data_IF_654602726448
#
_entry.id   IF_654602726448
#
_cell.length_a   1.000
_cell.length_b   1.000
_cell.length_c   1.000
_cell.angle_alpha   90.00
_cell.angle_beta   90.00
_cell.angle_gamma   90.00
#
_symmetry.space_group_name_H-M   'P 1'
#
loop_
_entity.id
_entity.type
_entity.pdbx_description
1 polymer ?
#
# COMPACT_ATOMS: atom_id res chain seq x y z
N UNK A 1 -28.49 -26.25 -23.59
CA UNK A 1 -28.43 -26.12 -22.22
C UNK A 1 -26.57 -26.87 -21.43
N UNK A 2 -25.89 -27.49 -22.57
CA UNK A 2 -24.27 -27.37 -22.07
C UNK A 2 -23.78 -26.48 -22.11
N UNK A 3 -23.48 -25.49 -22.89
CA UNK A 3 -22.29 -24.45 -22.95
C UNK A 3 -22.40 -23.19 -21.27
N UNK A 4 -23.92 -23.24 -20.46
CA UNK A 4 -23.82 -22.71 -19.36
C UNK A 4 -23.95 -23.27 -18.15
N UNK A 5 -23.57 -24.69 -18.06
CA UNK A 5 -23.00 -25.54 -17.14
C UNK A 5 -21.19 -25.79 -16.99
N UNK A 6 -21.30 -26.08 -18.60
CA UNK A 6 -19.59 -26.16 -18.81
C UNK A 6 -18.48 -24.69 -17.72
N UNK A 7 -19.44 -23.13 -18.14
CA UNK A 7 -19.02 -22.09 -17.84
C UNK A 7 -19.21 -22.48 -16.27
N UNK A 8 -20.26 -22.89 -15.24
CA UNK A 8 -20.57 -22.56 -14.78
C UNK A 8 -19.20 -23.84 -13.28
N UNK A 9 -19.37 -24.75 -14.27
CA UNK A 9 -17.97 -25.70 -13.58
C UNK A 9 -16.43 -25.50 -14.06
N UNK A 10 -16.06 -25.02 -14.47
CA UNK A 10 -15.04 -24.07 -15.05
C UNK A 10 -14.99 -22.80 -14.46
N UNK A 11 -15.88 -21.80 -13.88
CA UNK A 11 -15.50 -20.70 -12.89
C UNK A 11 -15.85 -20.67 -11.97
N UNK A 12 -16.70 -22.29 -11.03
CA UNK A 12 -16.66 -21.98 -9.74
C UNK A 12 -15.96 -22.75 -8.52
N UNK A 13 -14.93 -23.83 -8.91
CA UNK A 13 -13.51 -23.32 -8.68
C UNK A 13 -12.64 -22.58 -8.39
N UNK A 14 -12.97 -21.72 -9.18
CA UNK A 14 -11.80 -20.33 -9.40
C UNK A 14 -12.19 -19.37 -8.39
N UNK A 15 -13.58 -18.76 -8.74
CA UNK A 15 -14.61 -18.09 -7.78
C UNK A 15 -14.37 -18.64 -6.42
N UNK A 16 -14.49 -19.62 -6.14
CA UNK A 16 -14.80 -20.27 -4.70
C UNK A 16 -12.82 -19.59 -4.21
N UNK A 17 -12.08 -20.26 -5.35
CA UNK A 17 -10.20 -19.67 -4.41
C UNK A 17 -10.44 -18.29 -4.18
N UNK A 18 -10.93 -17.34 -5.65
CA UNK A 18 -10.59 -15.69 -5.32
C UNK A 18 -11.17 -15.70 -4.32
N UNK A 19 -12.64 -16.04 -3.71
CA UNK A 19 -13.73 -15.32 -2.75
C UNK A 19 -13.02 -15.97 -1.06
N UNK A 20 -12.26 -17.06 -1.30
CA UNK A 20 -11.46 -17.29 -0.01
C UNK A 20 -9.99 -16.71 0.24
N UNK A 21 -9.59 -16.16 -0.54
CA UNK A 21 -8.49 -15.33 -0.79
C UNK A 21 -8.75 -13.77 -0.21
N UNK A 22 -9.91 -13.54 -1.24
CA UNK A 22 -10.38 -11.96 -1.01
C UNK A 22 -11.11 -11.94 0.48
N UNK A 23 -11.84 -12.77 1.65
CA UNK A 23 -12.08 -13.17 2.71
C UNK A 23 -10.86 -13.03 3.49
N UNK A 24 -9.93 -13.94 3.07
CA UNK A 24 -8.73 -13.89 4.42
C UNK A 24 -7.73 -12.43 4.45
N UNK A 25 -7.84 -12.08 2.94
CA UNK A 25 -6.85 -10.90 2.87
C UNK A 25 -7.88 -9.50 3.73
N UNK A 26 -9.23 -9.66 3.48
CA UNK A 26 -10.31 -9.06 3.96
C UNK A 26 -10.22 -8.76 5.29
N UNK A 27 -10.43 -9.90 6.00
CA UNK A 27 -10.50 -9.67 7.72
C UNK A 27 -9.05 -9.41 8.31
N UNK A 28 -7.77 -9.58 7.27
CA UNK A 28 -6.91 -8.91 8.23
C UNK A 28 -6.49 -7.50 7.98
N UNK A 29 -7.05 -7.09 7.21
CA UNK A 29 -7.45 -5.46 6.51
C UNK A 29 -8.28 -4.78 7.60
N UNK A 30 -9.47 -5.56 7.51
CA UNK A 30 -10.66 -5.11 8.50
C UNK A 30 -9.83 -4.73 10.08
N UNK A 31 -9.41 -6.01 10.78
CA UNK A 31 -8.60 -6.12 11.72
C UNK A 31 -7.68 -4.79 12.12
N UNK A 32 -6.88 -4.72 11.26
CA UNK A 32 -6.45 -3.10 11.19
C UNK A 32 -6.96 -1.93 11.12
N UNK A 33 -8.25 -2.13 10.21
CA UNK A 33 -8.70 -0.79 10.46
C UNK A 33 -9.61 -0.33 11.92
N UNK A 34 -10.27 -1.90 12.35
CA UNK A 34 -10.82 -1.73 13.11
C UNK A 34 -10.05 -1.36 14.58
N UNK A 35 -8.93 -2.09 14.51
CA UNK A 35 -7.61 -1.23 15.73
C UNK A 35 -7.19 -0.08 15.64
N UNK A 36 -7.16 0.86 14.18
CA UNK A 36 -7.03 1.75 14.36
C UNK A 36 -7.97 2.93 14.48
N UNK A 37 -9.43 2.21 14.17
CA UNK A 37 -10.28 3.46 14.70
C UNK A 37 -10.35 3.21 16.11
N UNK A 38 -10.48 1.90 17.13
CA UNK A 38 -10.39 1.71 18.34
C UNK A 38 -9.26 2.71 19.07
N UNK A 39 -7.59 2.90 18.55
CA UNK A 39 -7.13 3.74 19.05
C UNK A 39 -7.34 4.97 19.08
N UNK A 40 -8.21 6.21 17.77
CA UNK A 40 -9.02 7.02 17.67
C UNK A 40 -9.93 7.04 18.56
N UNK A 41 -11.00 6.29 19.04
CA UNK A 41 -11.58 6.54 20.20
C UNK A 41 -10.95 6.12 21.50
N UNK A 42 -10.15 5.38 21.93
CA UNK A 42 -9.73 5.18 23.39
C UNK A 42 -8.80 6.63 23.36
N UNK A 43 -7.37 6.70 22.78
CA UNK A 43 -6.79 7.32 23.51
C UNK A 43 -7.05 9.42 23.41
N UNK A 44 -6.24 9.50 24.51
CA UNK A 44 -6.84 11.22 24.01
C UNK A 44 -5.85 11.73 23.30
N UNK A 45 -5.96 13.13 22.70
CA UNK A 45 -6.33 13.60 21.57
C UNK A 45 -4.80 14.00 21.07
N UNK A 46 -3.88 14.20 22.30
CA UNK A 46 -2.32 14.80 22.29
C UNK A 46 -1.69 13.43 22.14
N UNK A 47 -2.06 12.03 22.48
CA UNK A 47 -1.24 10.88 22.39
C UNK A 47 -1.84 10.42 20.99
N UNK A 48 -3.17 10.51 20.64
CA UNK A 48 -3.63 10.22 19.05
C UNK A 48 -2.66 10.79 18.18
N UNK A 49 -2.52 12.13 18.64
CA UNK A 49 -1.82 12.81 17.16
C UNK A 49 -0.23 12.12 17.19
N UNK A 50 0.11 12.19 18.22
CA UNK A 50 1.79 11.58 18.29
C UNK A 50 1.69 9.72 17.51
N UNK A 51 0.54 9.13 17.99
CA UNK A 51 0.45 7.99 17.10
C UNK A 51 0.06 7.88 15.64
N UNK A 52 -0.98 9.14 15.38
CA UNK A 52 -1.38 9.20 14.26
C UNK A 52 -0.05 9.69 13.02
N UNK A 53 1.17 10.32 13.87
CA UNK A 53 2.06 10.63 13.18
C UNK A 53 3.14 9.45 12.85
N UNK A 54 3.43 8.55 13.90
CA UNK A 54 4.63 7.69 14.03
C UNK A 54 4.04 6.62 12.88
N UNK A 55 2.51 6.43 12.81
CA UNK A 55 1.91 5.22 12.23
C UNK A 55 1.83 5.60 10.37
N UNK A 56 1.74 7.04 10.20
CA UNK A 56 2.19 7.39 8.75
C UNK A 56 3.44 7.15 8.76
N UNK A 57 4.33 8.22 9.17
CA UNK A 57 5.59 7.77 9.04
C UNK A 57 6.35 6.25 8.68
N UNK A 58 5.86 5.62 9.42
CA UNK A 58 6.37 4.17 9.22
C UNK A 58 5.52 3.39 8.10
N UNK A 59 4.24 3.90 7.55
CA UNK A 59 3.80 3.49 6.27
C UNK A 59 4.93 3.95 5.36
N UNK A 60 4.83 5.17 5.17
CA UNK A 60 6.07 5.75 4.16
C UNK A 60 7.36 5.00 4.07
N UNK A 61 7.80 4.72 5.11
CA UNK A 61 9.12 4.33 5.41
C UNK A 61 9.09 2.72 4.98
N UNK A 62 7.84 2.15 5.35
CA UNK A 62 8.23 0.75 4.94
C UNK A 62 8.04 0.57 3.51
N UNK A 63 7.02 1.37 2.43
CA UNK A 63 7.35 1.65 0.98
C UNK A 63 9.14 1.93 0.52
N UNK A 64 9.55 2.91 1.37
CA UNK A 64 10.57 3.63 1.11
C UNK A 64 11.35 2.15 1.55
N UNK A 65 11.38 1.43 2.13
CA UNK A 65 12.48 0.82 2.76
C UNK A 65 12.46 -0.97 1.29
N UNK A 66 11.63 -0.99 0.71
CA UNK A 66 10.99 -1.95 -0.11
C UNK A 66 11.65 -1.39 -1.76
N UNK A 67 10.84 -0.28 -2.35
CA UNK A 67 11.33 0.42 -3.39
C UNK A 67 10.84 -0.63 -4.72
N UNK A 68 10.11 -1.67 -4.45
CA UNK A 68 9.64 -2.66 -5.26
C UNK A 68 10.73 -3.71 -5.26
N UNK A 69 11.84 -3.97 -4.55
CA UNK A 69 12.50 -4.95 -4.82
C UNK A 69 12.12 -6.18 -4.50
N UNK A 70 11.13 -6.35 -3.37
CA UNK A 70 10.48 -7.46 -2.87
C UNK A 70 9.79 -8.17 -4.70
N UNK A 71 9.22 -7.26 -5.50
CA UNK A 71 8.24 -7.53 -6.45
C UNK A 71 9.42 -8.01 -7.46
N UNK A 72 10.50 -7.77 -7.67
CA UNK A 72 11.50 -8.52 -8.40
C UNK A 72 11.82 -10.08 -8.56
N UNK A 73 11.33 -10.61 -7.34
CA UNK A 73 11.65 -11.85 -7.00
C UNK A 73 10.45 -12.65 -8.05
N UNK A 74 9.39 -12.04 -8.66
CA UNK A 74 8.78 -13.28 -9.94
C UNK A 74 9.27 -13.23 -10.89
N UNK A 75 9.18 -12.23 -11.72
CA UNK A 75 9.95 -12.00 -13.13
C UNK A 75 11.43 -12.52 -13.14
N UNK A 76 12.35 -12.49 -12.05
CA UNK A 76 13.62 -13.38 -12.18
C UNK A 76 13.82 -14.76 -11.99
N UNK A 77 12.56 -14.83 -11.08
CA UNK A 77 12.81 -16.86 -10.39
C UNK A 77 11.25 -17.49 -10.75
N UNK A 78 10.39 -16.57 -11.42
CA UNK A 78 9.07 -17.36 -11.36
C UNK A 78 9.34 -18.59 -12.87
N UNK A 79 9.89 -18.32 -13.52
CA UNK A 79 10.70 -19.65 -14.26
C UNK A 79 10.77 -20.96 -13.69
N UNK A 80 11.88 -20.39 -12.94
CA UNK A 80 12.59 -21.72 -12.37
C UNK A 80 12.01 -22.01 -10.89
N UNK A 81 10.91 -21.88 -10.19
CA UNK A 81 10.70 -21.51 -8.80
C UNK A 81 10.84 -23.22 -8.31
N UNK A 82 10.78 -24.43 -9.04
CA UNK A 82 11.65 -25.51 -8.75
C UNK A 82 13.07 -25.41 -8.28
N UNK A 83 13.82 -25.07 -8.68
CA UNK A 83 14.97 -24.74 -8.56
C UNK A 83 15.27 -24.17 -7.04
N UNK A 84 15.31 -24.74 -6.36
CA UNK A 84 15.46 -24.29 -4.94
C UNK A 84 16.71 -23.56 -4.55
N UNK A 85 18.08 -24.10 -4.68
CA UNK A 85 19.42 -23.51 -5.01
C UNK A 85 19.19 -22.22 -5.44
N UNK A 86 18.49 -21.54 -6.69
CA UNK A 86 18.69 -20.59 -7.29
C UNK A 86 17.46 -19.57 -6.68
N UNK A 87 16.41 -20.06 -6.57
CA UNK A 87 15.09 -19.12 -5.64
C UNK A 87 16.83 -18.88 -4.18
N UNK A 88 17.01 -19.63 -3.46
CA UNK A 88 17.76 -19.53 -2.00
C UNK A 88 18.71 -18.15 -2.50
N UNK A 89 19.41 -18.50 -3.31
CA UNK A 89 20.73 -17.43 -3.73
C UNK A 89 20.18 -15.65 -4.17
N UNK A 90 19.05 -16.10 -4.56
CA UNK A 90 18.04 -14.77 -5.29
C UNK A 90 17.98 -14.08 -4.12
N UNK A 91 16.50 -14.71 -3.05
CA UNK A 91 16.22 -14.70 -1.77
C UNK A 91 17.69 -13.87 -0.97
N UNK A 92 18.50 -14.36 -0.66
CA UNK A 92 20.04 -13.89 -0.13
C UNK A 92 20.24 -12.80 -0.65
N UNK A 93 20.46 -12.94 -1.82
CA UNK A 93 20.70 -11.51 -2.16
C UNK A 93 19.68 -9.96 -2.49
N UNK A 94 19.08 -10.68 -2.14
CA UNK A 94 17.73 -9.61 -2.09
C UNK A 94 17.41 -9.00 -0.62
N UNK A 95 17.46 -9.79 0.64
CA UNK A 95 17.69 -9.39 1.74
C UNK A 95 19.24 -8.79 2.03
N UNK A 96 20.68 -8.94 1.19
CA UNK A 96 21.63 -7.85 1.67
C UNK A 96 20.94 -6.79 0.93
N UNK A 97 21.10 -6.95 -0.12
CA UNK A 97 20.37 -4.99 -0.67
C UNK A 97 19.15 -4.35 -0.02
N UNK A 98 18.02 -5.09 0.59
CA UNK A 98 17.36 -4.81 1.61
C UNK A 98 17.82 -4.53 2.56
N UNK A 99 18.80 -4.78 3.25
CA UNK A 99 19.76 -4.44 4.26
C UNK A 99 20.74 -3.17 3.87
N UNK A 100 21.08 -3.13 2.75
CA UNK A 100 21.58 -1.79 2.46
C UNK A 100 20.90 -1.16 2.57
N UNK A 101 19.91 -0.85 1.79
CA UNK A 101 18.49 0.06 1.52
C UNK A 101 18.27 0.64 3.25
N UNK A 102 18.03 -0.20 4.01
CA UNK A 102 17.87 -0.10 5.64
C UNK A 102 18.81 0.27 5.95
N UNK A 103 19.92 0.35 5.79
CA UNK A 103 21.03 1.32 6.45
C UNK A 103 21.43 2.43 5.82
N UNK A 104 21.11 2.92 4.61
CA UNK A 104 21.13 3.79 3.31
C UNK A 104 19.59 5.22 4.29
N UNK A 105 18.94 4.12 4.12
CA UNK A 105 17.50 5.22 4.21
C UNK A 105 16.67 5.53 5.94
N UNK A 106 17.42 4.57 6.73
CA UNK A 106 17.22 4.45 8.32
C UNK A 106 17.60 6.15 9.16
N UNK A 107 19.02 6.31 8.85
CA UNK A 107 19.54 7.53 8.89
C UNK A 107 19.16 8.81 8.59
N UNK A 108 18.49 8.95 7.50
CA UNK A 108 18.05 9.88 6.84
C UNK A 108 16.25 10.01 7.37
N UNK A 109 15.71 9.08 7.00
CA UNK A 109 14.54 8.70 8.04
C UNK A 109 14.67 9.37 9.18
N UNK A 110 15.39 8.93 9.76
CA UNK A 110 15.49 9.38 11.45
C UNK A 110 15.35 11.00 11.32
N UNK A 111 16.35 11.19 10.75
CA UNK A 111 16.67 12.89 10.40
C UNK A 111 15.17 13.46 10.37
N UNK A 112 15.01 13.23 9.39
CA UNK A 112 13.60 13.57 8.73
C UNK A 112 12.34 13.58 9.52
N UNK A 113 12.29 12.61 10.35
CA UNK A 113 11.53 12.33 11.51
C UNK A 113 11.52 13.60 12.70
N UNK A 114 12.85 13.63 12.99
CA UNK A 114 12.97 14.76 13.98
C UNK A 114 12.68 16.08 13.44
N UNK A 115 13.04 16.51 12.35
CA UNK A 115 12.73 17.51 11.78
C UNK A 115 11.22 17.53 11.70
N UNK A 116 10.54 17.15 11.02
CA UNK A 116 8.77 16.62 11.36
C UNK A 116 8.59 17.04 12.27
N UNK A 117 9.00 16.64 13.58
CA UNK A 117 8.41 16.71 15.02
C UNK A 117 8.39 18.03 15.88
N UNK A 118 9.71 18.62 15.50
CA UNK A 118 10.00 19.48 16.12
C UNK A 118 9.40 21.00 16.60
N UNK A 119 8.48 20.74 15.58
CA UNK A 119 7.51 22.60 15.99
C UNK A 119 6.49 21.90 16.98
N UNK A 120 6.40 20.38 16.89
CA UNK A 120 5.19 19.82 17.76
C UNK A 120 6.03 19.81 19.28
N UNK A 121 6.83 20.44 19.72
CA UNK A 121 7.44 20.65 20.80
C UNK A 121 7.21 19.12 21.83
N UNK A 122 7.35 17.72 21.04
CA UNK A 122 8.05 16.91 21.75
C UNK A 122 8.69 16.90 22.89
N UNK A 123 8.73 15.91 23.80
CA UNK A 123 10.15 16.00 24.69
C UNK A 123 11.12 14.93 23.91
N UNK A 124 12.01 15.48 24.16
CA UNK A 124 13.07 15.00 23.87
C UNK A 124 13.31 12.96 23.82
N UNK A 125 13.07 12.25 25.10
CA UNK A 125 12.70 11.22 25.67
C UNK A 125 11.21 10.99 24.79
N UNK A 126 10.66 10.76 24.79
CA UNK A 126 9.48 10.83 23.36
C UNK A 126 9.95 10.84 22.07
N UNK A 127 10.69 12.01 21.53
CA UNK A 127 11.27 11.33 20.19
C UNK A 127 12.26 10.20 19.97
N UNK A 128 12.94 9.92 20.93
CA UNK A 128 13.97 9.36 21.56
C UNK A 128 13.24 7.97 21.49
N UNK A 129 12.17 7.53 22.04
CA UNK A 129 11.57 6.26 21.93
C UNK A 129 10.10 5.91 20.70
N UNK A 130 10.06 7.09 19.90
CA UNK A 130 9.58 7.04 18.93
C UNK A 130 10.44 6.27 17.76
N UNK A 131 11.43 7.05 17.79
CA UNK A 131 12.60 6.57 16.90
C UNK A 131 13.14 4.93 16.83
N UNK A 132 12.97 4.62 18.34
CA UNK A 132 13.45 3.60 18.26
C UNK A 132 12.46 2.64 18.21
N UNK A 133 10.95 2.53 18.11
CA UNK A 133 10.19 2.11 17.39
C UNK A 133 10.02 2.17 16.23
N UNK A 134 10.37 2.66 15.70
CA UNK A 134 10.38 3.41 13.80
C UNK A 134 11.55 2.31 13.46
N UNK A 135 12.36 2.01 14.00
CA UNK A 135 13.37 1.60 13.69
C UNK A 135 13.74 0.42 13.72
N UNK A 136 13.20 -0.12 14.83
CA UNK A 136 13.01 -1.82 14.67
C UNK A 136 11.58 -2.19 13.94
N UNK A 137 10.48 -1.16 13.91
CA UNK A 137 9.58 -1.64 13.02
C UNK A 137 9.91 -1.44 11.63
N UNK A 138 10.83 -0.58 11.30
CA UNK A 138 11.14 -0.83 9.39
C UNK A 138 12.29 -1.87 10.02
N UNK A 139 12.83 -2.50 10.46
CA UNK A 139 13.43 -3.80 10.68
C UNK A 139 13.21 -4.89 10.13
N UNK A 140 11.16 -5.06 10.73
CA UNK A 140 11.25 -6.20 11.07
C UNK A 140 10.41 -6.20 9.49
N UNK A 141 9.53 -5.01 8.87
CA UNK A 141 8.94 -4.44 7.43
C UNK A 141 9.64 -5.37 6.40
N UNK A 142 11.19 -4.75 6.38
CA UNK A 142 11.81 -5.26 5.29
C UNK A 142 12.18 -6.73 5.57
N UNK A 143 12.07 -7.30 6.53
CA UNK A 143 12.03 -8.85 6.99
C UNK A 143 11.19 -9.55 6.50
N UNK A 144 9.95 -8.89 6.85
CA UNK A 144 8.39 -9.31 6.09
C UNK A 144 8.40 -9.27 4.76
N UNK A 145 8.64 -8.03 4.42
CA UNK A 145 8.82 -7.97 2.68
C UNK A 145 9.62 -9.52 2.14
N UNK A 146 10.30 -9.59 2.59
CA UNK A 146 11.47 -10.44 1.52
C UNK A 146 11.17 -11.51 1.74
N UNK A 147 10.85 -12.21 3.13
CA UNK A 147 10.18 -13.74 3.07
C UNK A 147 8.71 -13.56 3.32
N UNK A 148 7.99 -12.73 2.54
CA UNK A 148 6.56 -12.44 2.46
C UNK A 148 6.51 -12.92 0.98
N UNK A 149 7.21 -12.17 -0.11
CA UNK A 149 7.59 -12.60 -1.33
C UNK A 149 8.04 -13.87 -1.97
N UNK A 150 8.85 -15.09 -0.91
CA UNK A 150 8.87 -16.08 -1.21
C UNK A 150 7.39 -17.10 -0.37
N UNK A 151 7.09 -16.87 0.31
CA UNK A 151 5.56 -17.40 0.43
C UNK A 151 4.75 -17.29 -0.94
N UNK A 152 4.61 -16.01 -1.40
CA UNK A 152 3.82 -15.94 -2.19
C UNK A 152 4.56 -15.80 -3.56
N UNK A 153 5.43 -16.32 -3.87
CA UNK A 153 5.78 -16.82 -5.18
C UNK A 153 6.25 -18.47 -5.42
N UNK A 154 6.18 -19.47 -3.66
CA UNK A 154 5.86 -20.76 -3.66
C UNK A 154 4.25 -21.04 -3.80
N UNK A 155 3.87 -20.34 -3.83
CA UNK A 155 2.19 -20.46 -3.64
C UNK A 155 1.59 -20.78 -2.25
N UNK A 156 2.36 -20.75 -1.36
CA UNK A 156 1.69 -20.77 -0.10
C UNK A 156 1.20 -19.40 0.79
N UNK A 157 0.07 -19.03 -0.43
CA UNK A 157 -0.52 -17.72 0.29
C UNK A 157 -1.68 -18.19 1.32
N UNK A 158 -1.81 -19.28 1.72
CA UNK A 158 -2.54 -19.64 3.00
C UNK A 158 -2.20 -19.72 3.86
N UNK A 159 -1.01 -19.72 4.37
CA UNK A 159 -0.05 -19.15 5.26
C UNK A 159 0.00 -18.15 5.23
N UNK A 160 0.78 -17.41 3.99
CA UNK A 160 0.61 -15.80 4.23
C UNK A 160 -0.56 -15.11 5.30
N UNK A 161 -1.35 -15.24 4.44
CA UNK A 161 -2.81 -14.88 5.10
C UNK A 161 -3.06 -15.33 6.82
N UNK A 162 -2.97 -16.17 6.79
CA UNK A 162 -2.90 -16.70 7.80
C UNK A 162 -2.09 -16.11 9.21
N UNK A 163 -0.78 -16.24 8.91
CA UNK A 163 0.12 -15.03 9.71
C UNK A 163 -0.44 -13.91 9.55
N UNK A 164 -0.79 -12.90 9.32
CA UNK A 164 -1.34 -11.90 9.23
C UNK A 164 -2.66 -11.68 9.94
N UNK A 165 -3.60 -12.70 9.95
CA UNK A 165 -5.10 -12.45 10.48
C UNK A 165 -4.62 -12.71 11.97
N UNK A 166 -3.85 -13.72 12.13
CA UNK A 166 -2.93 -14.19 13.28
C UNK A 166 -2.86 -12.48 14.12
N UNK A 167 -1.88 -12.05 13.44
CA UNK A 167 -1.33 -11.11 13.61
C UNK A 167 -2.10 -10.02 14.33
N UNK A 168 -3.20 -9.63 12.75
CA UNK A 168 -3.97 -8.58 13.19
C UNK A 168 -5.07 -8.48 13.80
N UNK A 169 -6.07 -9.67 14.36
CA UNK A 169 -7.10 -10.06 15.53
C UNK A 169 -5.81 -10.35 16.70
N UNK A 170 -4.89 -11.05 16.53
CA UNK A 170 -4.04 -10.78 18.00
C UNK A 170 -3.76 -9.66 18.60
N UNK A 171 -3.18 -8.81 17.71
CA UNK A 171 -3.35 -7.17 17.76
C UNK A 171 -4.31 -6.10 18.58
N UNK A 172 -5.22 -6.58 17.78
CA UNK A 172 -6.92 -5.96 18.01
C UNK A 172 -7.61 -6.79 19.57
N UNK A 173 -7.48 -8.03 19.73
CA UNK A 173 -8.17 -9.00 21.10
C UNK A 173 -6.89 -8.35 21.87
N UNK A 174 -5.87 -8.30 22.03
CA UNK A 174 -5.02 -7.35 23.14
C UNK A 174 -5.28 -6.10 23.23
N UNK A 175 -5.58 -4.96 22.57
CA UNK A 175 -5.98 -3.60 22.32
C UNK A 175 -7.19 -3.83 23.50
N UNK A 176 -8.00 -4.81 22.78
CA UNK A 176 -9.37 -4.87 23.72
C UNK A 176 -9.15 -5.11 24.98
N UNK A 177 -8.70 -6.41 25.50
CA UNK A 177 -8.01 -6.55 26.66
C UNK A 177 -7.57 -5.66 27.89
N UNK A 178 -6.18 -4.96 27.28
CA UNK A 178 -5.63 -3.43 28.01
C UNK A 178 -6.92 -2.22 27.64
N UNK A 179 -7.98 -2.25 27.21
CA UNK A 179 -9.11 -1.56 27.35
C UNK A 179 -9.70 -1.85 28.84
N UNK A 180 -10.65 -2.94 28.52
CA UNK A 180 -11.18 -3.71 29.82
C UNK A 180 -10.68 -3.22 30.81
N UNK A 181 -9.25 -3.34 30.73
CA UNK A 181 -8.45 -3.27 31.89
C UNK A 181 -8.19 -1.87 32.10
N UNK A 182 -9.16 -0.44 31.50
CA UNK A 182 -8.51 0.73 31.74
C UNK A 182 -6.97 0.87 31.62
N UNK A 183 -6.27 0.29 31.06
CA UNK A 183 -4.70 0.35 31.26
C UNK A 183 -4.12 1.14 29.23
N UNK A 184 -4.75 1.67 28.68
CA UNK A 184 -4.49 1.77 27.35
C UNK A 184 -3.95 3.54 27.55
N UNK A 185 -2.77 3.32 26.73
CA UNK A 185 -2.56 4.37 26.63
C UNK A 185 -1.18 4.44 25.54
N UNK A 186 -0.41 5.45 25.26
CA UNK A 186 0.21 5.31 23.52
C UNK A 186 1.05 4.41 23.26
N UNK A 187 1.93 3.81 24.63
CA UNK A 187 2.91 2.84 24.40
C UNK A 187 2.34 1.73 24.30
N UNK A 188 0.73 1.23 24.71
CA UNK A 188 -0.13 -0.25 24.29
C UNK A 188 -0.23 -0.10 23.00
N UNK A 189 -0.77 0.84 22.86
CA UNK A 189 -0.94 0.92 21.32
C UNK A 189 0.27 0.83 20.45
N UNK A 190 1.45 1.47 20.52
CA UNK A 190 2.34 1.26 19.62
C UNK A 190 3.25 -0.12 19.70
N UNK A 191 3.12 -0.21 20.64
CA UNK A 191 3.86 -1.96 21.06
C UNK A 191 3.00 -3.26 20.58
N UNK A 192 1.69 -3.31 20.75
CA UNK A 192 0.84 -4.16 19.63
C UNK A 192 1.03 -4.15 18.54
N UNK A 193 1.60 -3.14 17.97
CA UNK A 193 1.76 -3.07 16.29
C UNK A 193 2.75 -3.19 15.95
N UNK A 194 3.91 -2.84 16.84
CA UNK A 194 4.99 -3.62 16.29
C UNK A 194 5.29 -5.24 17.14
N UNK A 195 4.68 -5.68 18.27
CA UNK A 195 4.18 -6.81 18.42
C UNK A 195 4.02 -7.90 17.14
N UNK A 196 2.97 -7.35 16.18
CA UNK A 196 1.98 -7.50 15.01
C UNK A 196 3.52 -7.43 13.89
N UNK A 197 3.95 -6.47 13.71
CA UNK A 197 5.44 -6.86 12.88
C UNK A 197 6.06 -8.06 12.98
N UNK A 198 6.28 -8.00 14.26
CA UNK A 198 7.50 -8.73 15.08
C UNK A 198 6.92 -10.14 14.62
N UNK A 199 5.75 -10.45 14.69
CA UNK A 199 5.26 -11.87 14.60
C UNK A 199 5.38 -12.29 13.02
N UNK A 200 4.54 -11.51 12.39
CA UNK A 200 4.56 -11.73 11.08
C UNK A 200 6.08 -12.22 10.09
N UNK A 201 6.94 -11.25 10.85
CA UNK A 201 8.62 -11.58 10.25
C UNK A 201 8.74 -12.67 10.23
N UNK A 202 8.51 -12.78 12.19
CA UNK A 202 8.77 -14.14 12.49
C UNK A 202 8.44 -15.28 11.88
N UNK A 203 7.08 -15.16 11.95
CA UNK A 203 6.00 -16.30 10.97
C UNK A 203 6.34 -16.77 9.39
N UNK A 204 6.80 -15.26 8.70
CA UNK A 204 6.70 -15.38 7.30
C UNK A 204 8.62 -16.06 7.32
N UNK A 205 9.53 -15.81 7.95
CA UNK A 205 11.26 -16.13 7.98
C UNK A 205 11.40 -17.58 8.34
N UNK A 206 10.36 -17.97 9.77
CA UNK A 206 10.38 -19.47 9.70
C UNK A 206 9.76 -20.72 8.81
N UNK A 207 9.00 -20.59 8.27
CA UNK A 207 8.13 -20.80 6.56
C UNK A 207 8.48 -21.03 5.62
N UNK A 208 9.29 -19.48 5.38
CA UNK A 208 10.05 -19.20 3.94
C UNK A 208 11.58 -20.36 4.09
N UNK A 209 12.16 -20.71 5.08
CA UNK A 209 13.33 -21.27 5.45
C UNK A 209 12.80 -22.55 5.36
N UNK A 210 11.59 -23.39 5.91
CA UNK A 210 11.37 -24.53 5.77
C UNK A 210 11.16 -24.71 3.84
N UNK A 211 10.40 -23.60 3.36
CA UNK A 211 10.32 -24.04 1.78
C UNK A 211 11.75 -24.17 1.20
N UNK A 212 12.45 -23.19 1.50
CA UNK A 212 13.49 -22.93 0.39
C UNK A 212 14.80 -24.88 1.11
N UNK A 213 14.38 -25.10 2.39
CA UNK A 213 15.34 -26.13 2.51
C UNK A 213 16.94 -26.21 2.92
N UNK A 214 17.36 -24.99 1.88
CA UNK A 214 18.56 -24.51 1.48
C UNK A 214 18.83 -23.18 1.88
N UNK A 215 20.00 -22.83 2.13
CA UNK A 215 20.61 -21.96 2.69
C UNK A 215 21.35 -21.09 1.28
N UNK A 216 20.67 -19.99 0.93
CA UNK A 216 21.46 -19.54 -0.57
C UNK A 216 22.07 -18.59 -0.15
N UNK A 217 23.40 -18.17 -1.24
CA UNK A 217 24.57 -17.49 -0.92
C UNK A 217 23.90 -16.16 -1.87
N UNK A 218 24.66 -14.63 -1.48
CA UNK A 218 24.26 -13.45 -2.47
C UNK A 218 25.16 -13.41 -3.36
N UNK A 219 24.81 -13.20 -4.44
CA UNK A 219 25.86 -12.65 -5.71
C UNK A 219 25.97 -11.68 -6.31
N UNK A 220 27.03 -11.09 -6.63
CA UNK A 220 27.13 -9.64 -7.54
C UNK A 220 25.99 -9.76 -8.27
N UNK A 221 25.90 -10.75 -9.47
CA UNK A 221 25.18 -10.74 -10.87
C UNK A 221 23.71 -10.72 -10.33
N UNK A 222 23.00 -11.27 -9.35
CA UNK A 222 21.84 -11.28 -8.43
C UNK A 222 21.40 -10.11 -8.41
N UNK A 223 22.50 -9.37 -7.43
CA UNK A 223 22.00 -8.01 -7.04
C UNK A 223 21.98 -6.95 -8.01
N UNK A 224 22.75 -6.93 -9.02
CA UNK A 224 22.67 -6.41 -10.23
C UNK A 224 21.62 -6.46 -10.92
N UNK A 225 20.96 -7.74 -11.21
CA UNK A 225 19.87 -7.95 -11.89
C UNK A 225 18.63 -7.39 -11.18
N UNK A 226 18.66 -7.80 -9.47
CA UNK A 226 17.38 -7.21 -9.08
C UNK A 226 17.73 -5.68 -9.11
N UNK A 227 18.56 -4.83 -8.98
CA UNK A 227 18.43 -3.36 -8.76
C UNK A 227 18.37 -2.50 -10.36
N UNK A 228 18.56 -3.68 -11.27
CA UNK A 228 17.78 -3.51 -12.92
C UNK A 228 16.81 -3.61 -12.86
N UNK A 229 16.32 -4.44 -12.29
CA UNK A 229 14.44 -4.50 -12.21
C UNK A 229 13.96 -3.34 -11.37
N UNK A 230 14.61 -2.71 -9.99
CA UNK A 230 13.97 -2.01 -9.42
C UNK A 230 13.94 -0.66 -9.68
N UNK A 231 15.16 -0.37 -10.02
CA UNK A 231 15.64 0.87 -10.25
C UNK A 231 14.71 1.62 -11.24
N UNK A 232 14.08 1.05 -11.84
CA UNK A 232 13.21 2.12 -12.78
C UNK A 232 11.58 2.82 -12.26
N UNK A 233 11.43 1.72 -10.67
CA UNK A 233 10.25 1.81 -10.07
C UNK A 233 10.94 2.73 -9.06
N UNK A 234 11.79 2.85 -8.66
CA UNK A 234 12.53 3.86 -7.47
C UNK A 234 11.82 5.58 -7.31
N UNK A 235 11.70 6.15 -8.73
CA UNK A 235 11.08 7.11 -8.64
C UNK A 235 9.54 7.32 -8.27
N UNK A 236 8.57 6.49 -8.91
CA UNK A 236 7.32 6.08 -8.52
C UNK A 236 7.10 5.92 -7.02
N UNK A 237 7.84 4.98 -6.75
CA UNK A 237 8.12 4.22 -5.21
C UNK A 237 8.30 5.26 -4.22
N UNK A 238 9.16 6.37 -4.64
CA UNK A 238 9.08 7.13 -3.24
C UNK A 238 8.12 8.35 -3.59
N UNK A 239 7.77 8.50 -4.85
CA UNK A 239 6.18 9.38 -4.55
C UNK A 239 4.98 8.64 -4.26
N UNK A 240 4.94 7.87 -4.43
CA UNK A 240 3.76 7.12 -3.63
C UNK A 240 3.76 6.84 -2.34
N UNK A 241 4.94 6.87 -1.48
CA UNK A 241 5.36 6.49 -0.09
C UNK A 241 5.01 8.06 0.36
N UNK A 242 5.36 8.66 -0.14
CA UNK A 242 5.09 10.25 0.49
C UNK A 242 3.35 10.86 0.31
N UNK A 243 2.91 10.61 -0.98
CA UNK A 243 1.84 10.59 -1.24
C UNK A 243 1.04 9.95 -0.31
N UNK A 244 1.03 8.80 0.04
CA UNK A 244 -0.31 8.13 0.57
C UNK A 244 -0.24 8.46 2.53
N UNK A 245 0.64 9.58 2.14
CA UNK A 245 0.89 10.19 3.95
C UNK A 245 0.43 11.92 4.17
N UNK A 246 0.60 12.30 2.64
CA UNK A 246 0.65 13.60 2.41
C UNK A 246 0.33 14.53 3.48
N UNK A 247 -0.91 14.19 3.44
CA UNK A 247 -2.04 15.08 4.38
C UNK A 247 -1.42 15.61 5.52
N UNK A 248 -0.95 13.98 6.23
CA UNK A 248 -0.58 14.12 8.39
C UNK A 248 0.81 15.10 8.28
N UNK A 249 1.87 14.70 6.89
CA UNK A 249 2.81 15.31 6.82
C UNK A 249 2.46 17.20 7.02
N UNK A 250 1.85 17.29 5.74
CA UNK A 250 1.80 18.81 5.86
C UNK A 250 1.14 19.67 7.28
N UNK A 251 -0.22 18.16 7.85
CA UNK A 251 -0.75 18.85 8.83
C UNK A 251 0.48 19.12 10.03
N UNK A 252 1.18 18.09 10.35
CA UNK A 252 2.29 18.20 10.62
C UNK A 252 3.31 19.27 11.02
N UNK A 253 3.87 19.74 10.37
CA UNK A 253 4.39 21.33 9.59
C UNK A 253 3.95 21.85 9.93
N UNK A 254 2.66 22.33 9.14
CA UNK A 254 1.92 23.65 9.13
C UNK A 254 1.05 23.96 10.14
N UNK A 255 0.57 22.49 10.93
CA UNK A 255 -0.28 22.91 11.80
C UNK A 255 0.04 23.30 13.26
N UNK A 256 -0.73 24.11 14.01
CA UNK A 256 0.51 24.64 15.26
C UNK A 256 -0.40 23.65 16.49
N UNK A 257 -1.24 22.45 15.91
CA UNK A 257 -1.97 22.36 17.28
C UNK A 257 -1.78 20.82 17.31
N UNK A 258 -1.88 19.85 18.10
CA UNK A 258 -1.70 18.58 18.50
C UNK A 258 -3.30 18.13 17.68
N UNK A 259 -4.44 19.05 17.83
CA UNK A 259 -6.17 18.50 18.01
C UNK A 259 -5.93 18.53 16.23
N UNK A 260 -5.39 19.55 15.33
CA UNK A 260 -5.14 19.93 13.71
C UNK A 260 -4.72 18.63 13.40
N UNK A 261 -3.63 17.63 14.48
CA UNK A 261 -3.07 16.36 13.81
C UNK A 261 -3.23 15.60 14.04
N UNK A 262 -4.41 15.33 15.24
CA UNK A 262 -5.21 14.05 15.44
C UNK A 262 -6.28 13.82 14.67
N UNK A 263 -7.41 15.50 14.35
CA UNK A 263 -8.28 15.26 13.47
C UNK A 263 -7.77 14.36 12.30
N UNK A 264 -6.75 15.03 11.50
CA UNK A 264 -6.11 14.68 10.28
C UNK A 264 -6.16 13.07 10.08
N UNK A 265 -5.65 12.72 10.78
CA UNK A 265 -5.21 11.38 11.22
C UNK A 265 -6.49 10.28 11.37
N UNK A 266 -7.52 10.93 12.62
CA UNK A 266 -8.77 10.12 12.93
C UNK A 266 -9.03 10.51 11.45
N UNK A 267 -9.60 11.24 10.60
CA UNK A 267 -10.38 11.65 9.59
C UNK A 267 -9.50 10.59 8.01
N UNK A 268 -8.16 10.47 7.83
CA UNK A 268 -7.74 9.75 7.50
C UNK A 268 -7.89 8.18 8.05
N UNK A 269 -7.95 7.80 8.74
CA UNK A 269 -9.00 6.52 9.07
C UNK A 269 -9.86 6.02 8.36
N UNK A 270 -11.12 7.20 7.96
CA UNK A 270 -12.12 7.06 7.79
C UNK A 270 -11.84 6.17 5.85
N UNK A 271 -11.20 7.37 5.33
CA UNK A 271 -10.22 6.95 4.09
C UNK A 271 -9.72 5.11 3.63
N UNK A 272 -9.42 4.59 5.14
CA UNK A 272 -9.18 3.73 5.05
C UNK A 272 -10.31 2.55 4.78
N UNK A 273 -11.74 2.93 4.63
CA UNK A 273 -12.50 2.43 4.20
C UNK A 273 -12.83 1.69 2.90
N UNK A 274 -12.58 2.87 2.42
CA UNK A 274 -12.21 2.75 0.66
C UNK A 274 -11.09 2.09 0.36
N UNK A 275 -10.13 1.93 1.03
CA UNK A 275 -8.81 2.03 0.19
C UNK A 275 -8.93 0.53 0.48
N UNK A 276 -9.82 -0.23 1.70
CA UNK A 276 -10.17 -1.71 1.41
C UNK A 276 -10.73 -2.43 0.49
N UNK A 277 -11.73 -1.17 0.21
CA UNK A 277 -12.33 -2.15 -1.31
C UNK A 277 -11.39 -1.96 -2.51
N UNK A 278 -10.75 -1.04 -2.40
CA UNK A 278 -9.71 -1.01 -3.58
C UNK A 278 -8.64 -1.88 -3.62
N UNK A 279 -8.36 -2.64 -2.52
CA UNK A 279 -7.15 -3.86 -2.49
C UNK A 279 -7.93 -5.20 -3.37
N UNK A 280 -9.22 -5.33 -3.64
CA UNK A 280 -10.22 -6.82 -4.39
C UNK A 280 -9.76 -5.72 -5.97
N UNK A 281 -9.53 -5.12 -6.23
CA UNK A 281 -9.57 -4.59 -7.39
C UNK A 281 -8.67 -5.29 -8.38
N UNK A 282 -7.04 -5.57 -7.95
CA UNK A 282 -6.52 -6.56 -8.45
C UNK A 282 -7.15 -8.16 -8.61
N UNK A 283 -7.38 -8.40 -8.25
CA UNK A 283 -8.42 -9.84 -7.92
C UNK A 283 -9.36 -9.96 -8.63
N UNK A 284 -10.21 -8.60 -8.82
CA UNK A 284 -11.26 -9.23 -9.63
C UNK A 284 -11.47 -8.35 -11.11
N UNK A 285 -11.16 -7.03 -10.96
CA UNK A 285 -11.12 -6.05 -12.01
C UNK A 285 -10.49 -6.15 -12.84
N UNK A 286 -8.53 -6.18 -12.25
CA UNK A 286 -7.75 -6.50 -13.10
C UNK A 286 -7.83 -7.97 -14.32
N UNK A 287 -7.79 -9.12 -13.39
CA UNK A 287 -8.09 -10.24 -14.63
C UNK A 287 -9.23 -10.33 -15.65
N UNK A 288 -10.49 -9.64 -15.19
CA UNK A 288 -11.01 -9.23 -15.85
C UNK A 288 -11.20 -8.53 -17.15
N UNK A 289 -10.68 -7.07 -17.01
CA UNK A 289 -10.08 -6.76 -18.12
C UNK A 289 -9.21 -7.31 -19.03
N UNK A 290 -8.43 -7.90 -18.58
CA UNK A 290 -7.15 -8.58 -19.01
C UNK A 290 -7.57 -9.51 -20.26
N UNK A 291 -8.55 -10.30 -19.89
CA UNK A 291 -9.01 -11.26 -20.78
C UNK A 291 -9.99 -11.35 -21.67
N UNK A 292 -10.71 -10.06 -21.43
CA UNK A 292 -11.78 -9.51 -22.17
C UNK A 292 -11.09 -9.53 -23.88
N UNK A 293 -12.25 -9.68 -25.02
CA UNK A 293 -12.42 -9.35 -26.25
C UNK A 293 -11.99 -7.69 -26.22
N UNK A 294 -11.51 -7.64 -27.12
CA UNK A 294 -11.63 -6.08 -27.51
C UNK A 294 -12.44 -4.84 -28.20
N UNK A 295 -13.33 -5.84 -28.62
CA UNK A 295 -14.72 -5.43 -29.14
C UNK A 295 -15.50 -4.69 -28.13
N UNK A 296 -15.50 -5.62 -26.90
CA UNK A 296 -16.31 -5.71 -25.63
C UNK A 296 -15.75 -4.72 -24.36
N UNK A 297 -14.42 -4.30 -24.57
CA UNK A 297 -13.35 -3.45 -23.95
C UNK A 297 -14.12 -1.74 -23.57
N UNK A 298 -14.59 -1.47 -24.51
CA UNK A 298 -15.08 0.06 -24.35
C UNK A 298 -16.38 -0.08 -23.64
N UNK A 299 -17.35 -0.62 -24.07
CA UNK A 299 -18.38 -0.77 -23.48
C UNK A 299 -18.70 -1.23 -21.95
N UNK A 300 -17.82 -2.07 -21.52
CA UNK A 300 -17.43 -2.81 -20.09
C UNK A 300 -16.89 -1.87 -19.50
N UNK A 301 -15.36 -0.79 -19.96
CA UNK A 301 -15.25 -0.07 -18.97
C UNK A 301 -15.79 1.13 -18.87
N UNK A 302 -16.73 1.85 -20.34
CA UNK A 302 -17.84 2.92 -19.58
C UNK A 302 -19.00 2.25 -18.13
N UNK A 303 -19.23 1.03 -18.78
CA UNK A 303 -20.09 0.07 -17.51
C UNK A 303 -19.50 0.72 -15.92
N UNK A 304 -18.26 -0.25 -16.09
CA UNK A 304 -17.64 -0.61 -14.70
C UNK A 304 -17.82 0.78 -14.26
N UNK A 305 -16.93 1.95 -14.95
CA UNK A 305 -16.64 3.02 -14.23
C UNK A 305 -17.79 3.88 -13.70
N UNK A 306 -19.28 3.84 -14.96
CA UNK A 306 -20.19 4.25 -15.01
C UNK A 306 -20.70 4.23 -12.97
N UNK A 307 -21.07 2.45 -13.22
CA UNK A 307 -21.65 2.06 -12.10
C UNK A 307 -21.01 2.17 -10.55
N UNK A 308 -19.33 2.36 -10.88
CA UNK A 308 -18.57 2.43 -9.53
C UNK A 308 -18.95 3.94 -9.16
N UNK A 309 -18.82 4.62 -10.13
CA UNK A 309 -18.54 5.89 -10.07
C UNK A 309 -20.14 6.69 -9.34
N UNK A 310 -20.97 5.86 -9.76
CA UNK A 310 -22.33 6.12 -9.01
C UNK A 310 -22.45 6.09 -7.85
N UNK A 311 -21.85 4.75 -7.78
CA UNK A 311 -21.61 4.23 -6.11
C UNK A 311 -21.01 4.84 -5.21
N UNK A 312 -20.11 5.31 -5.46
CA UNK A 312 -18.64 6.19 -4.71
C UNK A 312 -19.62 7.41 -4.46
N UNK A 313 -20.02 8.04 -5.51
CA UNK A 313 -20.81 9.56 -5.24
C UNK A 313 -22.12 9.15 -4.26
N UNK A 314 -22.54 8.43 -4.86
CA UNK A 314 -23.43 7.94 -3.61
C UNK A 314 -23.19 8.08 -2.07
N UNK A 315 -22.15 7.30 -1.80
CA UNK A 315 -21.22 7.15 -0.87
C UNK A 315 -21.20 8.36 -0.22
N UNK A 316 -20.01 9.42 -0.79
CA UNK A 316 -19.91 10.02 -0.96
C UNK A 316 -20.88 11.44 -0.40
N UNK A 317 -22.32 11.59 -1.16
CA UNK A 317 -23.76 12.27 -1.10
C UNK A 317 -24.21 11.74 0.29
N UNK A 318 -23.80 10.35 0.75
CA UNK A 318 -24.06 10.25 2.00
C UNK A 318 -23.52 10.75 2.93
N UNK A 319 -22.08 10.78 2.91
CA UNK A 319 -21.70 11.72 3.70
C UNK A 319 -21.66 13.38 4.12
N UNK A 320 -22.20 13.58 3.27
CA UNK A 320 -22.85 14.78 2.94
C UNK A 320 -23.96 15.22 4.01
N UNK A 321 -25.43 14.25 3.58
CA UNK A 321 -26.30 14.27 4.40
C UNK A 321 -26.34 13.93 5.46
N UNK A 322 -25.77 12.96 5.70
CA UNK A 322 -25.29 12.26 7.19
C UNK A 322 -24.05 12.03 7.71
N UNK A 323 -23.59 12.98 8.05
CA UNK A 323 -22.14 12.83 8.69
C UNK A 323 -21.87 12.66 9.99
N UNK A 324 -23.04 12.40 10.77
CA UNK A 324 -23.26 11.99 11.75
C UNK A 324 -22.99 10.21 11.91
N UNK A 325 -23.25 9.62 10.89
CA UNK A 325 -22.79 7.79 10.50
C UNK A 325 -21.46 8.07 10.88
N UNK A 326 -20.68 9.06 10.56
CA UNK A 326 -19.06 8.54 10.49
C UNK A 326 -18.69 9.07 11.77
N UNK A 327 -18.76 10.21 11.80
CA UNK A 327 -18.16 10.97 13.11
C UNK A 327 -18.51 9.90 14.52
N UNK A 328 -19.79 8.80 14.26
CA UNK A 328 -20.24 8.18 15.33
C UNK A 328 -18.90 6.87 15.25
N UNK A 329 -18.47 6.34 14.46
CA UNK A 329 -17.29 5.64 13.90
C UNK A 329 -16.08 6.28 14.76
N UNK A 330 -15.99 7.43 14.91
CA UNK A 330 -14.72 8.02 15.10
C UNK A 330 -14.74 8.63 16.70
N UNK A 331 -16.13 8.63 17.32
CA UNK A 331 -16.30 8.93 18.33
C UNK A 331 -16.49 10.43 18.94
N UNK A 332 -17.16 10.99 19.77
CA UNK A 332 -17.29 12.23 20.57
C UNK A 332 -16.46 13.02 20.31
N UNK A 333 -15.04 13.08 20.33
CA UNK A 333 -14.20 13.99 20.90
C UNK A 333 -14.40 14.91 18.99
N UNK A 334 -14.42 13.79 18.34
CA UNK A 334 -14.21 14.34 16.61
C UNK A 334 -16.08 15.28 16.28
N UNK A 335 -16.83 15.36 17.05
CA UNK A 335 -17.80 16.44 16.53
C UNK A 335 -18.34 17.22 15.76
N UNK A 336 -17.05 17.98 16.14
CA UNK A 336 -16.91 19.23 15.32
C UNK A 336 -16.42 19.10 13.85
N UNK A 337 -16.51 18.04 13.62
CA UNK A 337 -15.35 17.96 12.14
C UNK A 337 -16.43 17.21 10.67
N UNK A 338 -17.70 17.74 11.17
CA UNK A 338 -19.14 17.28 10.07
C UNK A 338 -18.52 17.23 8.60
N UNK A 339 -18.28 18.95 8.56
CA UNK A 339 -17.76 19.12 7.11
C UNK A 339 -16.73 18.73 6.62
N UNK A 340 -15.73 18.21 7.47
CA UNK A 340 -14.80 17.47 7.29
C UNK A 340 -14.45 16.38 6.66
N UNK A 341 -15.30 15.61 7.69
CA UNK A 341 -15.43 13.90 7.33
C UNK A 341 -16.13 14.10 5.72
N UNK A 342 -17.02 14.86 5.40
CA UNK A 342 -17.29 14.69 3.87
C UNK A 342 -16.56 15.01 2.93
N UNK A 343 -15.30 16.31 3.65
CA UNK A 343 -14.45 16.47 2.13
C UNK A 343 -13.51 15.00 2.12
N UNK A 344 -13.30 14.64 3.62
CA UNK A 344 -12.53 12.99 3.12
C UNK A 344 -13.30 11.98 2.44
N UNK A 345 -14.40 12.16 2.58
CA UNK A 345 -14.86 11.05 2.27
C UNK A 345 -15.49 10.69 0.59
N UNK A 346 -15.35 12.78 0.34
CA UNK A 346 -15.27 12.52 -1.15
C UNK A 346 -14.18 12.98 -1.76
N UNK A 347 -12.86 13.09 -1.02
CA UNK A 347 -11.42 12.48 -1.73
C UNK A 347 -11.20 11.58 -1.74
N UNK A 348 -11.69 10.48 -0.92
CA UNK A 348 -11.39 9.08 -0.80
C UNK A 348 -12.40 8.20 -1.79
N UNK A 349 -13.68 9.03 -2.24
CA UNK A 349 -14.41 8.64 -3.05
C UNK A 349 -13.40 8.84 -4.65
N UNK A 350 -13.20 10.02 -4.99
CA UNK A 350 -12.46 10.32 -6.58
C UNK A 350 -11.04 9.85 -6.57
N UNK A 351 -10.37 9.41 -4.96
CA UNK A 351 -8.94 8.33 -5.29
C UNK A 351 -9.47 7.15 -5.55
N UNK A 352 -10.70 6.75 -5.29
CA UNK A 352 -11.17 4.90 -5.38
C UNK A 352 -11.26 4.85 -7.41
N UNK A 353 -11.95 5.94 -7.36
CA UNK A 353 -12.41 5.91 -9.04
C UNK A 353 -11.45 6.13 -10.00
N UNK A 354 -9.75 6.82 -9.51
CA UNK A 354 -9.01 7.11 -10.09
C UNK A 354 -7.89 5.31 -10.07
N UNK A 355 -7.90 5.15 -9.00
CA UNK A 355 -7.41 3.55 -9.00
C UNK A 355 -8.10 2.63 -9.94
N UNK A 356 -9.52 2.77 -9.63
CA UNK A 356 -10.13 1.51 -10.49
C UNK A 356 -9.98 2.03 -12.34
N UNK A 357 -10.13 3.07 -12.31
CA UNK A 357 -9.18 3.55 -13.90
C UNK A 357 -7.95 3.33 -14.16
N UNK A 358 -7.09 3.24 -13.15
CA UNK A 358 -5.48 2.87 -13.18
C UNK A 358 -5.24 1.18 -13.30
N UNK A 359 -6.22 0.55 -12.61
CA UNK A 359 -5.80 -0.68 -12.61
C UNK A 359 -6.66 -1.48 -13.97
N UNK A 360 -7.76 -0.73 -14.30
CA UNK A 360 -8.23 -0.84 -15.83
C UNK A 360 -7.09 -0.60 -16.99
N UNK A 361 -6.82 0.49 -17.07
CA UNK A 361 -5.56 1.07 -17.65
C UNK A 361 -4.50 -0.08 -17.83
N UNK A 362 -3.87 -0.20 -16.39
CA UNK A 362 -2.94 -1.37 -16.89
C UNK A 362 -3.18 -2.93 -17.31
N UNK A 363 -4.66 -3.44 -17.18
CA UNK A 363 -5.04 -4.57 -17.15
C UNK A 363 -4.89 -4.52 -18.58
N UNK A 364 -5.14 -3.44 -19.63
CA UNK A 364 -5.51 -3.23 -20.89
C UNK A 364 -3.89 -2.62 -21.44
N UNK A 365 -2.81 -2.57 -20.67
CA UNK A 365 -1.49 -1.89 -21.24
C UNK A 365 -1.35 -0.92 -21.74
N UNK A 366 -2.16 0.04 -21.33
CA UNK A 366 -2.22 1.74 -21.53
C UNK A 366 -1.43 2.39 -20.65
N UNK A 367 -0.33 2.15 -20.46
CA UNK A 367 0.95 2.40 -19.35
C UNK A 367 1.82 2.84 -20.20
N UNK A 368 1.94 3.95 -20.65
CA UNK A 368 2.80 4.48 -21.20
C UNK A 368 3.47 5.50 -20.21
N UNK A 369 5.39 5.60 -20.54
CA UNK A 369 6.36 6.06 -19.86
C UNK A 369 5.73 7.56 -19.54
N UNK A 370 5.28 8.17 -20.33
CA UNK A 370 4.85 9.68 -19.84
C UNK A 370 4.18 9.69 -18.64
N UNK A 371 2.97 8.55 -18.64
CA UNK A 371 1.97 9.21 -17.51
C UNK A 371 2.46 8.68 -16.12
N UNK A 372 3.15 8.13 -15.51
CA UNK A 372 3.70 8.06 -14.78
C UNK A 372 4.53 9.66 -13.97
N UNK A 373 5.52 9.70 -15.25
CA UNK A 373 6.26 11.36 -15.21
C UNK A 373 5.46 12.49 -15.35
N UNK A 374 4.56 12.05 -15.92
CA UNK A 374 3.59 13.63 -15.84
C UNK A 374 2.43 13.65 -14.47
N UNK A 375 2.07 12.32 -14.02
CA UNK A 375 1.55 12.28 -12.38
C UNK A 375 2.26 13.22 -11.36
N UNK A 376 3.50 12.37 -11.42
CA UNK A 376 4.55 13.14 -10.37
C UNK A 376 4.28 14.89 -10.71
N UNK A 377 4.86 14.96 -11.57
CA UNK A 377 5.46 16.20 -12.60
C UNK A 377 4.09 17.41 -11.92
N UNK A 378 2.77 16.93 -12.48
CA UNK A 378 1.63 17.94 -12.65
C UNK A 378 1.31 17.74 -11.16
N UNK A 379 1.23 16.60 -9.96
CA UNK A 379 1.51 16.43 -8.65
C UNK A 379 1.83 17.55 -7.78
N UNK A 380 3.54 17.13 -8.06
CA UNK A 380 4.39 18.00 -7.77
C UNK A 380 3.94 19.76 -7.56
N UNK A 381 3.56 19.94 -9.26
CA UNK A 381 3.64 21.42 -9.24
C UNK A 381 2.16 22.05 -8.14
N UNK A 382 0.97 21.26 -8.80
CA UNK A 382 -0.16 21.47 -7.91
C UNK A 382 0.37 21.29 -6.03
N UNK A 383 0.64 21.07 -6.06
CA UNK A 383 1.13 21.06 -4.02
C UNK A 383 2.37 21.75 -4.15
N UNK A 384 2.94 22.31 -5.12
CA UNK A 384 4.59 23.35 -4.56
C UNK A 384 3.13 24.85 -4.62
N UNK A 385 2.50 25.12 -5.84
CA UNK A 385 1.32 25.92 -6.04
C UNK A 385 0.76 26.42 -4.90
N UNK A 386 -0.39 25.30 -4.18
CA UNK A 386 -1.07 25.06 -3.01
C UNK A 386 -0.17 25.38 -1.86
N UNK A 387 0.73 24.86 -1.70
CA UNK A 387 1.68 25.13 -0.24
C UNK A 387 1.97 26.86 -0.53
N UNK A 388 2.57 27.61 -1.12
CA UNK A 388 3.20 28.85 -1.81
C UNK A 388 1.44 29.62 -1.67
N UNK A 389 0.49 29.62 -2.08
CA UNK A 389 -1.00 30.15 -1.80
C UNK A 389 -1.68 30.15 -0.91
N UNK A 390 -1.95 28.66 0.12
CA UNK A 390 -2.73 28.78 0.76
C UNK A 390 -2.14 28.50 2.02
N UNK A 391 -2.95 28.93 2.75
CA UNK A 391 -2.39 28.94 4.56
C UNK A 391 -2.95 27.25 4.70
N UNK A 392 -1.96 26.37 4.87
CA UNK A 392 -2.17 24.68 5.28
C UNK A 392 -2.18 24.47 6.61
N UNK A 393 -2.34 25.43 7.84
CA UNK A 393 -2.60 25.56 8.74
C UNK A 393 -3.43 24.94 8.86
N UNK A 394 -4.48 24.89 8.37
CA UNK A 394 -5.83 24.22 9.16
C UNK A 394 -6.06 23.02 8.41
N UNK A 395 -6.81 22.00 8.99
CA UNK A 395 -7.59 20.81 8.89
C UNK A 395 -7.83 20.96 7.33
N UNK A 396 -9.17 21.84 6.62
CA UNK A 396 -9.81 22.11 5.52
C UNK A 396 -8.99 22.07 4.26
N UNK A 397 -8.37 23.11 5.09
CA UNK A 397 -7.68 23.30 3.47
C UNK A 397 -6.31 22.62 2.96
N UNK A 398 -6.09 21.58 4.15
CA UNK A 398 -5.31 20.50 3.90
C UNK A 398 -6.17 19.76 2.77
N UNK A 399 -7.11 19.40 2.91
CA UNK A 399 -8.27 18.63 2.76
C UNK A 399 -8.43 19.17 1.06
N UNK A 400 -8.85 20.10 0.68
CA UNK A 400 -9.12 21.07 0.04
C UNK A 400 -8.00 20.25 -1.09
N UNK A 401 -6.43 20.52 -0.61
CA UNK A 401 -5.41 20.07 -1.38
C UNK A 401 -5.78 18.90 -2.13
N UNK A 402 -5.88 17.87 -1.01
CA UNK A 402 -5.87 16.33 -0.86
C UNK A 402 -7.27 16.18 -1.79
N UNK A 403 -8.19 16.64 -2.21
CA UNK A 403 -9.08 16.63 -2.93
C UNK A 403 -8.59 16.94 -4.68
N UNK A 404 -8.30 17.92 -4.64
CA UNK A 404 -7.41 18.92 -5.85
C UNK A 404 -6.39 17.77 -6.60
N UNK A 405 -5.74 17.28 -5.65
CA UNK A 405 -4.78 15.56 -5.59
C UNK A 405 -5.67 14.65 -6.59
N UNK A 406 -6.16 14.47 -5.48
CA UNK A 406 -6.72 13.07 -5.99
C UNK A 406 -8.09 13.38 -7.47
N UNK A 407 -8.94 14.47 -7.38
CA UNK A 407 -9.34 14.84 -9.24
C UNK A 407 -8.08 14.84 -9.83
N UNK A 408 -6.75 15.67 -9.67
CA UNK A 408 -6.12 15.84 -10.79
C UNK A 408 -5.24 13.90 -11.46
N UNK A 409 -5.89 13.29 -10.35
CA UNK A 409 -4.71 11.79 -10.47
C UNK A 409 -6.07 11.45 -11.19
N UNK A 410 -7.37 11.56 -11.19
CA UNK A 410 -8.61 10.67 -11.80
C UNK A 410 -8.58 11.42 -13.54
N UNK A 411 -8.53 12.34 -13.19
CA UNK A 411 -8.67 12.95 -14.69
C UNK A 411 -7.35 13.26 -16.06
N UNK A 412 -6.08 12.23 -15.35
CA UNK A 412 -4.89 12.02 -16.16
C UNK A 412 -5.28 10.55 -15.84
N UNK A 413 -5.91 9.80 -15.26
CA UNK A 413 -5.76 8.47 -15.65
C UNK A 413 -7.06 8.38 -16.49
N UNK A 414 -8.40 8.91 -16.58
CA UNK A 414 -8.87 9.38 -17.20
C UNK A 414 -8.57 9.59 -18.93
N UNK A 415 -7.82 10.46 -18.90
CA UNK A 415 -7.33 10.94 -20.10
C UNK A 415 -6.32 9.74 -20.95
N UNK A 416 -5.23 8.67 -20.00
CA UNK A 416 -4.55 7.40 -20.20
C UNK A 416 -6.33 6.99 -21.01
N UNK A 417 -6.58 6.52 -20.76
CA UNK A 417 -7.29 5.56 -20.62
C UNK A 417 -8.17 5.96 -21.92
N UNK A 418 -8.20 7.05 -22.28
CA UNK A 418 -9.17 7.24 -24.11
C UNK A 418 -7.99 7.49 -24.80
N UNK A 419 -6.54 8.15 -24.48
CA UNK A 419 -5.51 8.09 -25.13
C UNK A 419 -5.41 6.75 -25.49
N UNK A 420 -5.74 5.83 -24.83
CA UNK A 420 -5.51 3.93 -25.17
C UNK A 420 -6.35 3.60 -25.84
N UNK A 421 -7.52 4.22 -25.66
CA UNK A 421 -8.61 3.48 -26.85
C UNK A 421 -8.29 4.13 -28.22
N UNK A 422 -7.31 5.26 -28.56
CA UNK A 422 -7.10 5.67 -29.38
C UNK A 422 -5.81 5.23 -30.30
N UNK A 423 -4.87 5.38 -29.42
CA UNK A 423 -3.70 5.09 -29.91
C UNK A 423 -3.35 3.37 -30.18
N UNK A 424 -4.40 2.74 -28.85
CA UNK A 424 -4.20 1.41 -28.64
C UNK A 424 -2.71 0.77 -27.28
N UNK A 425 -2.63 -0.58 -27.27
CA UNK A 425 -1.92 -0.92 -25.79
C UNK A 425 -0.46 -0.92 -26.94
N UNK A 426 0.07 -0.73 -25.66
CA UNK A 426 1.38 -0.54 -25.63
C UNK A 426 2.37 -1.84 -26.18
N UNK A 427 2.83 -2.44 -27.14
CA UNK A 427 3.58 -3.02 -27.73
C UNK A 427 4.56 -3.31 -26.75
N UNK A 428 4.51 -4.71 -26.27
CA UNK A 428 5.96 -5.33 -25.16
C UNK A 428 7.25 -5.70 -26.38
N UNK A 429 8.20 -4.31 -26.30
CA UNK A 429 9.13 -5.04 -26.42
C UNK A 429 9.24 -6.11 -26.27
N UNK A 430 9.82 -6.96 -27.25
CA UNK A 430 10.27 -8.64 -27.10
C UNK A 430 11.53 -8.44 -25.50
N UNK A 431 10.75 -9.45 -24.55
CA UNK A 431 12.06 -9.18 -23.43
C UNK A 431 13.07 -9.48 -23.76
N UNK A 432 13.74 -8.82 -23.04
CA UNK A 432 15.88 -9.25 -23.24
C UNK A 432 15.60 -10.93 -23.43
N UNK A 433 16.76 -11.11 -24.83
CA UNK A 433 16.71 -12.61 -25.32
C UNK A 433 18.01 -12.93 -24.22
N UNK A 434 18.01 -14.47 -24.23
CA UNK A 434 19.13 -15.31 -23.29
C UNK A 434 19.88 -14.79 -23.14
N UNK A 435 20.98 -14.52 -24.24
CA UNK A 435 22.14 -13.46 -24.52
C UNK A 435 22.29 -12.31 -23.77
N UNK A 436 21.33 -11.85 -23.55
CA UNK A 436 21.75 -9.84 -22.93
C UNK A 436 21.66 -10.06 -21.82
N UNK A 437 21.51 -11.49 -20.95
CA UNK A 437 21.62 -11.85 -19.64
C UNK A 437 22.50 -12.41 -19.41
N UNK A 438 23.68 -12.87 -20.14
CA UNK A 438 24.66 -13.54 -19.86
C UNK A 438 24.56 -15.05 -19.90
N UNK A 439 23.50 -15.60 -20.35
CA UNK A 439 23.18 -17.08 -20.08
C UNK A 439 24.05 -17.64 -21.15
N UNK A 440 24.31 -18.42 -21.09
CA UNK A 440 25.18 -19.55 -21.84
C UNK A 440 24.12 -20.06 -22.74
N UNK A 441 23.80 -20.09 -24.05
CA UNK A 441 23.23 -21.02 -24.71
C UNK A 441 22.71 -22.45 -24.71
N UNK A 442 21.91 -22.97 -24.95
CA UNK A 442 21.69 -24.54 -24.13
C UNK A 442 22.59 -25.60 -25.32
N UNK A 443 23.07 -24.78 -26.68
CA UNK A 443 23.29 -25.39 -27.43
C UNK A 443 24.82 -25.72 -27.52
N UNK A 444 25.90 -25.06 -26.02
CA UNK A 444 26.64 -25.51 -25.67
C UNK A 444 27.38 -26.62 -25.10
N UNK A 445 26.29 -27.14 -24.44
CA UNK A 445 26.49 -28.18 -23.93
C UNK A 445 25.77 -29.70 -24.52
N UNK A 446 25.80 -29.77 -25.89
CA UNK A 446 25.56 -30.73 -26.88
C UNK A 446 27.01 -31.11 -27.63
N UNK A 447 27.85 -30.57 -27.54
CA UNK A 447 29.18 -30.26 -28.55
C UNK A 447 30.36 -31.06 -27.28
N UNK A 448 30.08 -31.68 -26.10
CA UNK A 448 31.30 -32.10 -25.85
C UNK A 448 30.96 -33.61 -25.21
#
# INVERSE_FOLDING_TARGET
MTTITRARDFFAPKLRHVAQFTTRQGIAVAGNLVYGLLCVRILPVADYAKFAVLFAYMGSLTVLLDVGISSTLGPLVGEQIDNLPLVANYVASLRRLALWVYLGVSPLAAICFVLLVQKQHWGAAVVAQMLLVLLVTAWFARVSSSYGAVLILRRDRAYYYRVQIIGSLGSLGLLLVFWLLHSVNIYVGILLNVAQDISMAFGYFRRSQHLLGVKGEPSAQQERAILHLAMPNVPSSIFYATQGQLMLILITIFGHSASSVANIGALFRLNQILMFFSQMNPILVHPFFARMQEARVRRNYVLVVSIVGILVMVYAGLAFLYPWLFLWILGPKYNSLSFEVSLVILSSAIQYVAGLLWMINSARRFTYWWNNLSQIILTLLLEGIVVWKVDLSTVRNVLYLNIAGATLTLLINLGVGIYGFIVGPQKLESPIGPDDLGMASPEEHAAG
#
